data_IF_391907362247
#
_entry.id   IF_391907362247
#
_cell.length_a   1.000
_cell.length_b   1.000
_cell.length_c   1.000
_cell.angle_alpha   90.00
_cell.angle_beta   90.00
_cell.angle_gamma   90.00
#
_symmetry.space_group_name_H-M   'P 1'
#
loop_
_entity.id
_entity.type
_entity.pdbx_description
1 polymer ?
#
# COMPACT_ATOMS: atom_id res chain seq x y z
N UNK A 1 -11.07 -28.66 -19.15
CA UNK A 1 -10.24 -29.52 -18.81
C UNK A 1 -8.92 -28.72 -19.62
N UNK A 2 -8.59 -28.44 -20.81
CA UNK A 2 -7.48 -27.66 -20.71
C UNK A 2 -7.69 -26.18 -20.68
N UNK A 3 -8.65 -25.58 -19.84
CA UNK A 3 -8.35 -24.53 -19.09
C UNK A 3 -7.65 -24.81 -17.34
N UNK A 4 -8.37 -25.90 -16.72
CA UNK A 4 -7.74 -26.80 -16.28
C UNK A 4 -6.47 -26.99 -16.04
N UNK A 5 -6.18 -27.69 -16.99
CA UNK A 5 -4.59 -27.61 -16.87
C UNK A 5 -4.26 -26.53 -17.43
N UNK A 6 -4.39 -25.36 -17.38
CA UNK A 6 -3.05 -24.57 -17.42
C UNK A 6 -2.96 -23.90 -16.17
N UNK A 7 -4.23 -24.11 -15.32
CA UNK A 7 -4.25 -23.75 -14.15
C UNK A 7 -2.99 -24.23 -13.10
N UNK A 8 -3.14 -25.58 -13.62
CA UNK A 8 -2.24 -26.52 -12.66
C UNK A 8 -0.63 -26.35 -13.12
N UNK A 9 -0.48 -25.87 -14.08
CA UNK A 9 0.99 -25.51 -14.46
C UNK A 9 1.63 -24.12 -14.04
N UNK A 10 0.97 -23.25 -13.38
CA UNK A 10 1.11 -22.09 -12.91
C UNK A 10 1.70 -22.04 -11.82
N UNK A 11 3.20 -21.30 -11.57
CA UNK A 11 3.91 -21.31 -10.81
C UNK A 11 3.92 -21.46 -9.40
N UNK A 12 4.61 -21.71 -8.88
CA UNK A 12 4.72 -21.79 -7.23
C UNK A 12 4.27 -20.38 -6.45
N UNK A 13 4.86 -18.95 -7.61
CA UNK A 13 4.51 -18.11 -6.87
C UNK A 13 3.14 -17.77 -6.82
N UNK A 14 2.92 -18.15 -8.07
CA UNK A 14 0.67 -17.68 -8.26
C UNK A 14 0.21 -18.52 -7.18
N UNK A 15 0.15 -19.66 -6.70
CA UNK A 15 -0.06 -20.66 -5.68
C UNK A 15 0.04 -19.84 -4.59
N UNK A 16 1.05 -19.63 -3.94
CA UNK A 16 1.67 -18.30 -2.87
C UNK A 16 0.98 -17.43 -3.10
N UNK A 17 0.39 -16.41 -3.85
CA UNK A 17 0.08 -15.02 -3.77
C UNK A 17 -0.93 -15.64 -3.39
N UNK A 18 -2.16 -16.79 -3.77
CA UNK A 18 -3.44 -16.57 -3.84
C UNK A 18 -3.51 -16.81 -2.17
N UNK A 19 -3.14 -17.84 -1.62
CA UNK A 19 -2.58 -17.85 -0.37
C UNK A 19 -2.37 -16.75 0.37
N UNK A 20 -1.63 -15.76 -0.11
CA UNK A 20 -0.95 -14.78 0.84
C UNK A 20 -2.28 -14.26 0.62
N UNK A 21 -2.94 -13.68 -0.32
CA UNK A 21 -3.90 -12.76 -0.48
C UNK A 21 -5.50 -13.06 -0.01
N UNK A 22 -5.97 -14.67 0.14
CA UNK A 22 -6.63 -15.34 0.68
C UNK A 22 -6.62 -14.83 2.18
N UNK A 23 -5.47 -15.24 2.74
CA UNK A 23 -5.43 -15.29 4.36
C UNK A 23 -5.21 -13.86 4.84
N UNK A 24 -5.04 -12.45 3.97
CA UNK A 24 -5.31 -11.44 4.57
C UNK A 24 -6.49 -10.70 4.11
N UNK A 25 -7.42 -10.99 3.20
CA UNK A 25 -8.54 -11.07 3.14
C UNK A 25 -9.67 -11.54 4.35
N UNK A 26 -9.14 -13.02 4.52
CA UNK A 26 -9.61 -13.23 5.88
C UNK A 26 -9.99 -12.57 6.73
N UNK A 27 -8.12 -12.00 7.15
CA UNK A 27 -7.92 -11.39 8.41
C UNK A 27 -8.82 -9.97 8.62
N UNK A 28 -9.17 -9.58 7.49
CA UNK A 28 -9.31 -8.34 7.34
C UNK A 28 -10.94 -7.68 7.68
N UNK A 29 -11.69 -6.94 8.67
CA UNK A 29 -13.12 -6.51 8.88
C UNK A 29 -13.67 -6.13 7.78
N UNK A 30 -14.67 -6.29 7.72
CA UNK A 30 -15.80 -5.39 6.54
C UNK A 30 -15.19 -4.10 6.74
N UNK A 31 -15.16 -3.03 7.79
CA UNK A 31 -15.06 -2.24 7.56
C UNK A 31 -13.54 -1.87 7.27
N UNK A 32 -12.45 -2.66 7.18
CA UNK A 32 -11.27 -2.71 6.50
C UNK A 32 -11.54 -2.46 5.62
N UNK A 33 -11.99 -3.45 4.77
CA UNK A 33 -12.33 -4.18 3.65
C UNK A 33 -12.45 -2.69 2.32
N UNK A 34 -13.50 -1.85 3.32
CA UNK A 34 -13.77 -0.65 2.54
C UNK A 34 -12.51 -0.11 1.92
N UNK A 35 -11.80 0.39 2.72
CA UNK A 35 -10.24 1.57 2.31
C UNK A 35 -8.99 0.69 1.83
N UNK A 36 -8.85 -0.73 1.63
CA UNK A 36 -8.34 -1.87 1.54
C UNK A 36 -8.36 -2.43 -0.03
N UNK A 37 -7.81 -2.63 -0.75
CA UNK A 37 -8.24 -3.34 -1.95
C UNK A 37 -6.78 -3.89 -2.13
N UNK A 38 -7.15 -5.30 -2.26
CA UNK A 38 -6.01 -6.72 -2.58
C UNK A 38 -6.55 -7.01 -4.10
N UNK A 39 -5.47 -6.84 -5.17
CA UNK A 39 -5.34 -7.30 -5.86
C UNK A 39 -4.16 -8.19 -6.56
N UNK A 40 -3.86 -9.26 -7.47
CA UNK A 40 -3.12 -9.90 -7.86
C UNK A 40 -3.03 -9.76 -9.70
N UNK A 41 -1.86 -9.21 -10.00
CA UNK A 41 -1.50 -9.32 -10.96
C UNK A 41 -0.36 -9.82 -11.62
N UNK A 42 -0.11 -10.76 -12.76
CA UNK A 42 1.06 -10.97 -13.43
C UNK A 42 2.22 -11.53 -12.20
N UNK A 43 1.52 -12.15 -11.37
CA UNK A 43 2.35 -12.76 -10.19
C UNK A 43 2.59 -11.42 -8.85
N UNK A 44 2.61 -10.00 -9.00
CA UNK A 44 2.60 -9.52 -7.71
C UNK A 44 1.78 -9.16 -6.88
N UNK A 45 1.60 -9.14 -5.94
CA UNK A 45 0.07 -8.82 -4.96
C UNK A 45 0.27 -6.85 -4.72
N UNK A 46 -0.65 -6.51 -4.56
CA UNK A 46 -1.27 -5.18 -4.60
C UNK A 46 -1.74 -4.91 -3.31
N UNK A 47 -1.18 -4.19 -2.30
CA UNK A 47 -2.49 -3.82 -1.49
C UNK A 47 -2.69 -2.36 -1.55
N UNK A 48 -3.55 -1.52 -1.98
CA UNK A 48 -3.91 -0.49 -1.76
C UNK A 48 -4.67 -0.05 -0.91
N UNK A 49 -4.35 1.10 -0.11
CA UNK A 49 -4.48 1.73 0.98
C UNK A 49 -4.86 2.80 0.94
N UNK A 50 -5.93 3.34 1.44
CA UNK A 50 -6.98 4.63 1.41
C UNK A 50 -6.18 5.70 2.00
N UNK A 51 -5.88 6.92 1.51
CA UNK A 51 -5.12 7.73 2.09
C UNK A 51 -5.49 8.23 3.98
N UNK A 52 -6.97 8.27 3.57
CA UNK A 52 -7.72 9.04 5.42
C UNK A 52 -7.73 8.37 6.01
N UNK A 53 -7.14 6.28 5.78
CA UNK A 53 -7.33 5.31 6.50
C UNK A 53 -5.91 5.30 7.12
N UNK A 54 -4.75 5.88 6.56
CA UNK A 54 -3.66 5.27 6.74
C UNK A 54 -2.39 6.93 7.43
N UNK A 55 -3.45 8.20 7.32
CA UNK A 55 -2.52 9.42 7.64
C UNK A 55 -3.28 9.96 8.23
N UNK A 56 -2.79 11.01 9.12
CA UNK A 56 -3.52 11.53 9.49
C UNK A 56 -3.52 13.33 8.10
N UNK A 57 -5.41 14.14 8.59
CA UNK A 57 -5.23 14.80 7.58
C UNK A 57 -3.85 15.77 7.54
N UNK A 58 -3.78 16.10 5.74
CA UNK A 58 -2.75 17.08 5.52
C UNK A 58 -1.02 16.13 6.21
N UNK A 59 -0.88 15.47 6.56
CA UNK A 59 0.22 15.02 7.16
C UNK A 59 0.82 13.71 6.48
N UNK A 60 2.01 13.09 6.51
CA UNK A 60 2.42 11.53 6.43
C UNK A 60 2.66 10.91 7.69
N UNK A 61 1.87 11.37 9.28
CA UNK A 61 2.11 11.17 10.07
C UNK A 61 0.83 10.16 9.85
N UNK A 62 1.29 8.65 10.75
CA UNK A 62 0.21 7.58 10.93
C UNK A 62 -0.84 7.87 11.45
N UNK A 63 -1.99 7.51 11.31
CA UNK A 63 -3.44 7.79 11.54
C UNK A 63 -3.33 6.55 12.84
N UNK A 64 -4.03 6.36 14.05
CA UNK A 64 -3.99 5.57 15.23
C UNK A 64 -4.56 4.30 14.63
N UNK A 65 -5.89 5.10 14.11
CA UNK A 65 -6.98 3.74 13.55
C UNK A 65 -5.69 2.63 12.04
N UNK A 66 -5.01 2.92 11.62
CA UNK A 66 -4.01 2.64 10.87
C UNK A 66 -3.16 1.13 11.56
N UNK A 67 -3.41 1.35 12.84
CA UNK A 67 -2.42 0.25 13.77
C UNK A 67 -3.19 -1.15 13.73
N UNK A 68 -4.10 -1.57 13.19
CA UNK A 68 -4.90 -2.63 13.51
C UNK A 68 -4.77 -3.44 11.75
N UNK A 69 -5.49 -2.24 10.99
CA UNK A 69 -5.05 -3.21 9.51
C UNK A 69 -3.31 -3.19 9.93
N UNK A 70 -2.48 -2.51 9.61
CA UNK A 70 -0.97 -2.40 9.60
C UNK A 70 -0.61 -3.84 9.99
N UNK A 71 -0.60 -3.92 11.30
CA UNK A 71 -0.56 -4.99 11.94
C UNK A 71 -0.55 -6.44 10.94
N UNK A 72 -1.87 -6.17 10.85
CA UNK A 72 -2.24 -7.90 10.09
C UNK A 72 -1.45 -7.81 8.45
N UNK A 73 -1.20 -6.69 7.98
CA UNK A 73 -0.16 -6.63 7.33
C UNK A 73 1.19 -7.28 7.04
N UNK A 74 1.44 -6.34 8.31
CA UNK A 74 2.88 -6.85 8.83
C UNK A 74 3.16 -7.95 9.12
N UNK A 75 2.34 -8.87 9.76
CA UNK A 75 1.82 -10.27 9.77
C UNK A 75 1.93 -11.38 8.56
N UNK A 76 1.45 -10.73 7.70
CA UNK A 76 1.76 -11.71 6.58
C UNK A 76 2.76 -11.42 5.89
N UNK A 77 3.30 -10.23 5.91
CA UNK A 77 4.71 -10.04 5.46
C UNK A 77 5.86 -10.72 6.28
N UNK A 78 5.70 -10.47 7.14
CA UNK A 78 6.60 -11.93 8.33
C UNK A 78 6.40 -13.26 7.65
N UNK A 79 4.88 -13.75 7.77
CA UNK A 79 4.86 -15.13 7.25
C UNK A 79 5.49 -15.47 5.74
N UNK A 80 5.60 -14.96 4.88
CA UNK A 80 6.14 -14.65 3.60
C UNK A 80 7.10 -14.49 3.60
N UNK A 81 8.40 -14.69 3.76
CA UNK A 81 9.19 -14.18 3.90
C UNK A 81 10.32 -14.15 2.56
N UNK A 82 10.05 -15.14 2.03
CA UNK A 82 10.92 -14.79 0.16
C UNK A 82 10.08 -14.15 -0.58
N UNK A 83 9.56 -12.72 -0.17
CA UNK A 83 9.34 -11.86 -1.04
C UNK A 83 9.51 -10.32 -0.06
N UNK A 84 9.72 -9.50 -1.81
CA UNK A 84 9.86 -7.95 -1.65
C UNK A 84 9.16 -7.24 -1.34
N UNK A 85 9.47 -6.19 -0.42
CA UNK A 85 7.86 -5.58 -0.35
C UNK A 85 8.17 -3.98 -0.85
N UNK A 86 7.60 -3.65 -2.01
CA UNK A 86 7.98 -1.93 -2.21
C UNK A 86 6.74 -0.99 -1.34
N UNK A 87 6.56 -0.21 -0.77
CA UNK A 87 6.05 0.77 -0.32
C UNK A 87 5.83 1.63 -1.13
N UNK A 88 4.68 2.48 -1.77
CA UNK A 88 4.40 3.07 -2.95
C UNK A 88 3.26 4.35 -2.60
N UNK A 89 3.94 5.47 -2.43
CA UNK A 89 3.13 6.67 -2.20
C UNK A 89 2.35 6.64 -3.27
N UNK A 90 1.07 7.55 -3.40
CA UNK A 90 0.54 8.20 -4.38
C UNK A 90 -0.49 9.17 -4.23
N UNK A 91 -0.60 10.42 -5.09
CA UNK A 91 -1.31 11.51 -4.74
C UNK A 91 -2.06 12.09 -5.68
N UNK A 92 -3.27 12.71 -5.21
CA UNK A 92 -4.10 13.59 -6.45
C UNK A 92 -3.60 14.36 -6.97
N UNK A 93 -3.56 15.58 -8.41
CA UNK A 93 -3.10 16.74 -8.77
C UNK A 93 -3.13 17.81 -7.89
N UNK A 94 -3.58 17.94 -7.07
CA UNK A 94 -3.95 19.24 -5.85
C UNK A 94 -2.79 19.29 -5.55
N UNK A 95 -1.60 21.00 -5.65
CA UNK A 95 -0.50 20.94 -5.39
C UNK A 95 -0.59 21.05 -3.77
N UNK A 96 0.82 21.04 -3.19
CA UNK A 96 0.39 20.94 -1.58
C UNK A 96 0.83 22.39 -1.23
N UNK A 97 -0.12 22.88 0.13
CA UNK A 97 -0.23 24.11 0.80
C UNK A 97 0.66 23.85 1.54
N UNK A 98 1.98 24.28 0.92
CA UNK A 98 3.66 24.70 1.96
C UNK A 98 3.46 25.25 2.89
N UNK A 99 2.34 26.77 3.25
CA UNK A 99 2.06 27.31 4.11
C UNK A 99 1.87 26.44 5.34
N UNK A 100 1.22 25.93 5.07
CA UNK A 100 -0.05 24.63 6.23
C UNK A 100 1.66 24.61 7.06
N UNK A 101 1.24 24.28 8.30
CA UNK A 101 2.19 23.71 9.63
C UNK A 101 2.51 22.29 9.23
N UNK A 102 2.14 21.54 8.75
CA UNK A 102 2.07 20.23 8.64
C UNK A 102 2.68 20.25 7.33
N UNK A 103 2.62 21.13 6.37
CA UNK A 103 3.69 20.90 5.18
C UNK A 103 4.38 21.66 5.07
N UNK A 104 5.19 22.26 6.06
CA UNK A 104 6.54 23.16 6.24
C UNK A 104 7.42 23.01 5.38
N UNK A 105 8.08 21.39 4.85
CA UNK A 105 9.55 21.07 4.40
C UNK A 105 8.89 20.10 3.74
N UNK A 106 7.54 20.13 3.11
CA UNK A 106 7.27 19.16 1.85
C UNK A 106 6.94 20.00 0.36
N UNK A 107 7.84 19.98 -0.54
CA UNK A 107 7.89 21.28 -1.45
C UNK A 107 6.70 21.19 -2.48
N UNK A 108 6.33 19.62 -2.91
CA UNK A 108 5.40 19.22 -3.55
C UNK A 108 4.92 17.65 -3.46
N UNK A 109 4.19 17.41 -4.65
CA UNK A 109 3.93 15.76 -4.26
C UNK A 109 4.35 14.46 -4.45
N UNK A 110 5.88 15.28 -5.25
CA UNK A 110 7.16 14.07 -4.89
C UNK A 110 7.08 13.94 -3.39
N UNK A 111 7.55 14.91 -2.86
CA UNK A 111 8.25 15.17 -1.49
C UNK A 111 6.99 14.12 -0.67
N UNK A 112 6.06 14.75 -0.35
CA UNK A 112 4.84 13.95 0.34
C UNK A 112 4.57 12.97 0.15
N UNK A 113 4.22 12.23 -1.18
CA UNK A 113 4.29 10.67 -1.59
C UNK A 113 5.62 9.95 -1.09
N UNK A 114 6.61 10.21 -1.24
CA UNK A 114 7.90 9.81 -0.34
C UNK A 114 7.70 9.81 0.82
N UNK A 115 7.55 10.81 1.38
CA UNK A 115 7.59 10.91 3.32
C UNK A 115 6.34 9.70 3.43
N UNK A 116 5.17 9.60 2.95
CA UNK A 116 4.15 8.73 2.98
C UNK A 116 4.67 7.91 2.90
N UNK A 117 5.41 6.66 2.11
CA UNK A 117 5.96 5.89 1.84
C UNK A 117 6.91 5.26 3.40
N UNK A 118 7.56 6.50 3.28
CA UNK A 118 8.77 6.16 4.69
C UNK A 118 8.17 6.27 5.75
N UNK A 119 7.07 6.65 5.87
CA UNK A 119 6.33 6.50 7.34
C UNK A 119 5.54 5.49 7.72
N UNK A 120 5.10 4.42 6.47
CA UNK A 120 4.88 3.30 6.89
C UNK A 120 5.87 2.46 7.06
N UNK A 121 7.13 2.45 6.49
CA UNK A 121 7.74 1.74 6.20
C UNK A 121 8.74 1.54 7.57
N UNK A 122 8.92 3.12 8.18
CA UNK A 122 9.37 2.92 9.37
C UNK A 122 8.79 2.62 10.82
N UNK A 123 6.62 2.69 10.17
CA UNK A 123 5.94 1.84 11.63
C UNK A 123 6.04 0.77 11.35
N UNK A 124 6.53 -0.11 10.17
CA UNK A 124 6.37 -1.65 10.01
C UNK A 124 7.28 -2.00 10.47
N UNK A 125 8.79 -1.37 10.62
CA UNK A 125 10.00 -1.84 11.23
C UNK A 125 10.12 -1.81 12.64
N UNK A 126 9.01 -0.53 13.20
CA UNK A 126 9.40 0.34 14.83
C UNK A 126 8.00 -0.38 15.36
N UNK A 127 6.85 -0.50 14.73
CA UNK A 127 5.85 -1.55 15.59
C UNK A 127 5.68 -3.05 15.43
N UNK A 128 6.16 -3.39 14.45
CA UNK A 128 5.91 -5.09 13.77
C UNK A 128 7.29 -5.56 14.25
N UNK A 129 8.62 -4.91 13.93
CA UNK A 129 9.39 -5.27 13.46
C UNK A 129 10.11 -6.87 12.43
N UNK A 130 8.99 -5.97 11.62
CA UNK A 130 9.70 -6.57 9.75
C UNK A 130 11.07 -5.73 9.43
N UNK A 131 11.54 -6.57 8.73
CA UNK A 131 12.74 -6.66 8.39
C UNK A 131 13.08 -5.73 7.33
N UNK A 132 14.58 -4.54 7.68
CA UNK A 132 14.36 -3.40 6.83
C UNK A 132 14.76 -3.47 5.40
N UNK A 133 15.52 -4.61 5.52
CA UNK A 133 16.28 -4.83 4.21
C UNK A 133 15.14 -5.71 3.21
N UNK A 134 14.04 -6.10 3.70
CA UNK A 134 12.59 -6.44 2.56
C UNK A 134 12.02 -5.08 1.99
N UNK A 135 12.31 -3.96 3.18
CA UNK A 135 11.59 -3.40 2.70
C UNK A 135 12.19 -1.59 1.87
N UNK A 136 11.19 -1.26 0.62
CA UNK A 136 11.78 -0.06 -0.28
C UNK A 136 10.25 0.90 0.15
N UNK A 137 10.54 2.54 0.22
CA UNK A 137 9.84 3.40 0.45
C UNK A 137 9.74 4.11 -1.24
N UNK A 138 9.18 4.30 -2.12
CA UNK A 138 9.33 5.49 -3.40
C UNK A 138 7.84 6.10 -3.15
N UNK A 139 7.99 7.42 -3.73
CA UNK A 139 7.25 8.20 -4.24
C UNK A 139 6.43 8.38 -5.55
N UNK A 140 5.59 8.15 -5.87
CA UNK A 140 5.29 8.31 -7.76
C UNK A 140 4.40 9.80 -7.75
N UNK A 141 4.11 10.52 -6.70
CA UNK A 141 3.43 12.11 -6.98
C UNK A 141 2.57 11.62 -7.50
N UNK A 142 1.88 12.85 -8.30
CA UNK A 142 0.30 12.84 -9.15
C UNK A 142 0.30 11.66 -10.21
N UNK A 143 1.91 11.19 -10.79
CA UNK A 143 1.86 10.40 -11.90
C UNK A 143 1.15 9.05 -11.93
N UNK A 144 0.76 9.07 -11.29
CA UNK A 144 0.31 7.47 -11.21
C UNK A 144 -1.16 7.27 -10.78
N UNK A 145 -2.07 8.17 -11.84
CA UNK A 145 -3.55 7.83 -11.24
C UNK A 145 -4.56 6.65 -11.60
N UNK A 146 -5.40 6.45 -10.83
CA UNK A 146 -5.82 5.24 -11.00
C UNK A 146 -7.50 5.64 -11.58
N UNK A 147 -7.90 6.94 -11.15
CA UNK A 147 -8.97 7.42 -11.66
C UNK A 147 -8.91 8.67 -12.04
N UNK A 148 -9.90 9.59 -11.95
CA UNK A 148 -9.67 11.21 -12.93
C UNK A 148 -9.83 12.06 -11.92
N UNK A 149 -8.73 12.63 -12.00
CA UNK A 149 -8.71 13.78 -10.85
C UNK A 149 -9.71 14.69 -11.40
N UNK A 150 -10.26 14.65 -11.80
CA UNK A 150 -11.84 15.78 -12.55
C UNK A 150 -13.13 15.95 -11.51
N UNK A 151 -12.78 14.68 -10.84
CA UNK A 151 -13.69 14.51 -9.81
C UNK A 151 -13.15 14.04 -8.32
N UNK A 152 -14.13 14.62 -7.11
CA UNK A 152 -13.57 14.60 -5.34
C UNK A 152 -13.56 12.64 -6.06
N UNK A 153 -14.16 12.12 -5.88
CA UNK A 153 -14.37 10.73 -5.77
C UNK A 153 -12.78 10.00 -6.36
N UNK A 154 -12.95 10.89 -7.60
CA UNK A 154 -11.44 10.05 -8.38
C UNK A 154 -10.38 11.03 -7.49
N UNK A 155 -10.08 11.59 -7.16
CA UNK A 155 -8.96 12.32 -6.64
C UNK A 155 -8.71 11.50 -5.43
N UNK A 156 -10.12 11.37 -4.12
CA UNK A 156 -10.04 10.28 -2.98
C UNK A 156 -9.23 8.85 -3.72
N UNK A 157 -9.85 8.21 -4.79
CA UNK A 157 -9.38 7.05 -5.35
C UNK A 157 -7.41 7.14 -5.42
N UNK A 158 -6.79 8.31 -5.86
CA UNK A 158 -6.03 8.51 -6.47
C UNK A 158 -4.72 8.52 -5.47
N UNK A 159 -5.45 9.00 -3.78
CA UNK A 159 -4.59 9.19 -2.70
C UNK A 159 -4.55 7.95 -2.07
N UNK A 160 -3.48 7.21 -2.36
CA UNK A 160 -3.55 6.09 -1.92
C UNK A 160 -2.21 5.55 -1.71
N UNK A 161 -1.65 4.65 -0.99
CA UNK A 161 -0.62 3.44 -0.59
C UNK A 161 -0.65 2.39 -1.09
N UNK A 162 0.33 2.03 -1.88
CA UNK A 162 0.31 0.99 -2.02
C UNK A 162 1.02 -0.23 -1.68
N UNK A 163 0.82 -1.42 -0.91
CA UNK A 163 2.02 -2.18 -0.63
C UNK A 163 2.13 -3.36 -1.59
N UNK A 164 3.04 -3.19 -2.39
CA UNK A 164 3.49 -4.14 -3.41
C UNK A 164 4.70 -5.42 -3.06
N UNK A 165 3.97 -6.92 -2.80
CA UNK A 165 4.99 -7.84 -2.13
C UNK A 165 5.41 -8.28 -3.82
N UNK A 166 6.52 -8.80 -3.92
CA UNK A 166 6.86 -9.03 -5.14
C UNK A 166 8.00 -10.10 -4.88
N UNK A 167 7.69 -11.66 -5.42
CA UNK A 167 8.10 -12.80 -4.91
C UNK A 167 10.01 -12.57 -5.23
N UNK A 168 10.71 -12.73 -4.73
CA UNK A 168 12.05 -13.19 -5.07
C UNK A 168 12.46 -14.32 -5.81
#
# INVERSE_FOLDING_TARGET
>A
LYIRHLVEVKSKSDSLNMVLTNNLTRSLSKEEMKEVDVQVLKGVVYISLADNMLYKSGSYEINDRAQETLSKIAKIIMDYKDYDVLIEGNTDNVPINTEAATMKNIRNNWDLSALRASSVVQYLINHFGVEPKRLTAGGRGEFNPVASNDTEVGKQRNRRTQIIITPK
#
